data_IF_611923104059
#
_entry.id   IF_611923104059
#
_cell.length_a   1.000
_cell.length_b   1.000
_cell.length_c   1.000
_cell.angle_alpha   90.00
_cell.angle_beta   90.00
_cell.angle_gamma   90.00
#
_symmetry.space_group_name_H-M   'P 1'
#
loop_
_entity.id
_entity.type
_entity.pdbx_description
1 polymer ?
#
# COMPACT_ATOMS: atom_id res chain seq x y z
N UNK A 1 -14.03 13.30 -12.55
CA UNK A 1 -13.65 11.75 -13.09
C UNK A 1 -12.24 11.94 -13.10
N UNK A 2 -11.35 13.46 -13.32
CA UNK A 2 -10.00 13.14 -13.41
C UNK A 2 -9.02 12.99 -12.12
N UNK A 3 -9.55 13.80 -11.18
CA UNK A 3 -9.17 13.80 -9.56
C UNK A 3 -9.42 12.13 -9.10
N UNK A 4 -10.34 11.55 -8.79
CA UNK A 4 -10.54 10.04 -8.87
C UNK A 4 -9.99 9.31 -9.45
N UNK A 5 -9.27 9.21 -10.93
CA UNK A 5 -8.67 8.35 -11.37
C UNK A 5 -6.97 8.82 -10.83
N UNK A 6 -6.53 10.08 -10.74
CA UNK A 6 -5.08 10.31 -10.30
C UNK A 6 -5.03 9.78 -8.64
N UNK A 7 -6.28 9.70 -7.92
CA UNK A 7 -7.00 9.43 -6.21
C UNK A 7 -6.24 8.03 -6.48
N UNK A 8 -6.88 7.27 -7.19
CA UNK A 8 -6.67 6.04 -7.57
C UNK A 8 -5.65 5.15 -7.72
N UNK A 9 -4.71 5.79 -8.90
CA UNK A 9 -3.38 5.82 -9.30
C UNK A 9 -2.52 5.44 -8.13
N UNK A 10 -2.41 7.20 -7.44
CA UNK A 10 -1.41 7.19 -6.53
C UNK A 10 -1.91 6.29 -5.32
N UNK A 11 -2.97 5.67 -4.90
CA UNK A 11 -3.76 4.60 -4.02
C UNK A 11 -2.53 3.33 -4.26
N UNK A 12 -3.07 2.97 -5.56
CA UNK A 12 -2.54 1.73 -6.25
C UNK A 12 -1.28 1.62 -5.87
N UNK A 13 -0.21 2.57 -6.27
CA UNK A 13 1.37 2.67 -6.43
C UNK A 13 1.94 2.75 -4.88
N UNK A 14 0.85 3.17 -4.33
CA UNK A 14 1.26 3.02 -2.44
C UNK A 14 1.33 1.66 -2.07
N UNK A 15 -0.15 1.23 -2.72
CA UNK A 15 -0.15 -0.55 -2.54
C UNK A 15 1.20 -1.33 -3.18
N UNK A 16 1.43 -1.56 -4.19
CA UNK A 16 2.44 -1.87 -4.59
C UNK A 16 3.84 -1.77 -3.80
N UNK A 17 4.51 -0.40 -3.57
CA UNK A 17 5.50 -0.23 -2.93
C UNK A 17 5.77 -0.84 -1.45
N UNK A 18 4.47 -1.13 -1.35
CA UNK A 18 4.30 -1.67 0.95
C UNK A 18 4.32 -3.62 0.26
N UNK A 19 3.69 -4.06 -0.95
CA UNK A 19 3.77 -5.06 -1.20
C UNK A 19 5.18 -5.86 -1.85
N UNK A 20 5.68 -5.00 -2.87
CA UNK A 20 7.31 -5.39 -2.94
C UNK A 20 8.12 -5.33 -2.02
N UNK A 21 8.05 -4.29 -1.12
CA UNK A 21 8.88 -4.13 0.64
C UNK A 21 8.59 -5.96 0.93
N UNK A 22 7.44 -6.31 0.87
CA UNK A 22 7.51 -7.58 1.51
C UNK A 22 8.17 -9.14 1.00
N UNK A 23 8.02 -8.68 -0.53
CA UNK A 23 8.42 -9.81 -1.35
C UNK A 23 9.87 -9.62 -2.12
N UNK A 24 10.56 -8.64 -2.08
CA UNK A 24 12.17 -8.06 -2.07
C UNK A 24 12.63 -8.15 -0.87
N UNK A 25 12.19 -7.91 0.12
CA UNK A 25 12.58 -7.49 1.18
C UNK A 25 12.79 -6.12 1.47
N UNK A 26 13.20 -5.46 2.77
CA UNK A 26 13.08 -3.94 3.33
C UNK A 26 14.87 -3.59 2.65
N UNK A 27 15.65 -4.28 3.06
CA UNK A 27 17.08 -3.87 2.69
C UNK A 27 17.27 -3.15 1.06
N UNK A 28 16.48 -4.22 0.30
CA UNK A 28 16.54 -4.04 -1.21
C UNK A 28 15.48 -2.91 -1.59
N UNK A 29 14.75 -3.18 -0.90
CA UNK A 29 13.52 -1.21 -1.23
C UNK A 29 13.94 0.09 -0.54
N UNK A 30 14.75 -0.11 0.43
CA UNK A 30 15.37 0.77 1.23
C UNK A 30 15.81 2.26 0.47
N UNK A 31 17.16 1.71 -0.16
CA UNK A 31 17.51 3.09 -1.20
C UNK A 31 16.48 3.25 -2.37
N UNK A 32 15.74 3.04 -2.65
CA UNK A 32 14.26 3.34 -3.60
C UNK A 32 13.89 4.11 -2.66
N UNK A 33 13.03 4.23 -1.41
CA UNK A 33 12.48 4.84 -0.39
C UNK A 33 13.08 6.08 -0.32
N UNK A 34 14.19 6.23 0.32
CA UNK A 34 15.53 7.75 0.50
C UNK A 34 14.28 8.93 -0.74
N UNK A 35 14.47 8.35 -2.01
CA UNK A 35 14.40 9.33 -2.84
C UNK A 35 13.16 9.85 -2.69
N UNK A 36 11.88 9.53 -1.74
CA UNK A 36 10.43 10.32 -1.39
C UNK A 36 11.25 10.93 -0.25
N UNK A 37 9.79 12.24 -0.59
CA UNK A 37 10.09 13.52 0.72
C UNK A 37 9.55 12.79 2.55
N UNK A 38 10.18 12.96 3.13
CA UNK A 38 10.44 12.45 4.71
C UNK A 38 8.65 12.13 5.06
N UNK A 39 7.81 13.24 4.57
CA UNK A 39 6.03 12.84 5.01
C UNK A 39 5.64 11.69 4.16
N UNK A 40 6.45 11.45 3.23
CA UNK A 40 5.99 10.11 1.96
C UNK A 40 6.26 9.18 2.83
N UNK A 41 7.52 8.84 2.82
CA UNK A 41 8.44 8.12 3.35
C UNK A 41 7.63 7.45 4.68
N UNK A 42 7.08 8.21 5.55
CA UNK A 42 6.75 8.16 6.71
C UNK A 42 5.41 7.51 6.49
N UNK A 43 4.08 7.87 5.61
CA UNK A 43 3.34 7.71 5.24
C UNK A 43 3.28 6.43 5.20
N UNK A 44 4.27 5.74 4.00
CA UNK A 44 4.60 4.62 3.43
C UNK A 44 5.39 3.39 4.68
N UNK A 45 5.33 3.87 5.69
CA UNK A 45 6.22 3.30 6.82
C UNK A 45 5.09 2.78 7.49
N UNK A 46 3.90 3.74 7.89
CA UNK A 46 2.81 3.02 8.57
C UNK A 46 1.85 2.33 8.09
N UNK A 47 1.96 2.01 6.42
CA UNK A 47 1.23 1.51 5.55
C UNK A 47 2.03 -0.07 5.45
N UNK A 48 3.62 -0.07 5.78
CA UNK A 48 3.96 -1.18 5.98
C UNK A 48 3.83 -1.79 7.57
N UNK A 49 4.16 -1.30 8.06
CA UNK A 49 3.55 -1.44 10.16
C UNK A 49 2.12 -2.20 9.55
N UNK A 50 0.82 -1.09 9.15
CA UNK A 50 -0.39 -1.57 9.70
C UNK A 50 -0.73 -2.95 8.86
N UNK A 51 0.46 -3.21 7.51
CA UNK A 51 0.02 -4.48 6.80
C UNK A 51 0.80 -5.70 7.68
N UNK A 52 1.93 -5.51 8.01
CA UNK A 52 2.62 -6.41 8.76
C UNK A 52 2.16 -6.82 10.08
N UNK A 53 0.80 -6.25 10.90
CA UNK A 53 0.44 -6.35 11.84
C UNK A 53 -1.19 -7.06 11.49
N UNK A 54 -1.78 -6.88 10.68
CA UNK A 54 -2.65 -7.14 9.77
C UNK A 54 -2.31 -8.86 9.27
N UNK A 55 -1.60 -9.20 8.79
CA UNK A 55 -0.59 -10.30 8.69
C UNK A 55 -0.19 -11.24 9.90
N UNK A 56 -0.33 -10.77 10.75
CA UNK A 56 0.24 -11.14 12.73
C UNK A 56 -1.58 -11.89 12.91
N UNK A 57 -2.36 -10.95 12.42
CA UNK A 57 -3.71 -11.35 13.67
C UNK A 57 -4.83 -12.14 12.59
N UNK A 58 -4.22 -13.67 12.26
CA UNK A 58 -5.16 -14.49 11.19
C UNK A 58 -6.68 -14.49 11.92
N UNK A 59 -7.45 -14.19 11.10
CA UNK A 59 -8.89 -14.34 10.71
C UNK A 59 -9.91 -13.51 11.39
N UNK A 60 -10.94 -12.68 10.54
CA UNK A 60 -11.64 -12.07 10.46
C UNK A 60 -12.40 -11.59 9.48
N UNK A 61 -13.46 -11.93 8.21
CA UNK A 61 -14.05 -10.92 7.62
C UNK A 61 -14.09 -10.46 6.48
N UNK A 62 -14.02 -10.87 5.04
CA UNK A 62 -15.39 -10.72 4.10
C UNK A 62 -15.10 -9.80 3.16
N UNK A 63 -14.69 -10.08 1.67
CA UNK A 63 -15.56 -10.55 1.53
C UNK A 63 -16.96 -9.75 0.48
N UNK A 64 -16.39 -8.97 -0.62
CA UNK A 64 -17.66 -7.73 -0.77
C UNK A 64 -17.15 -7.52 -2.46
N UNK A 65 -17.28 -8.96 -3.54
CA UNK A 65 -17.45 -8.19 -5.16
C UNK A 65 -19.10 -7.81 -5.16
N UNK A 66 -18.96 -6.95 -6.39
CA UNK A 66 -20.65 -6.79 -6.41
C UNK A 66 -20.94 -5.26 -6.57
N UNK A 67 -21.68 -4.16 -7.15
CA UNK A 67 -21.68 -4.61 -8.86
C UNK A 67 -21.76 -3.24 -9.68
N UNK A 68 -21.65 -2.94 -10.35
CA UNK A 68 -22.98 -3.08 -11.32
C UNK A 68 -23.71 -2.09 -11.82
N UNK A 69 -23.99 -1.79 -12.95
CA UNK A 69 -24.66 -0.53 -13.80
C UNK A 69 -25.72 -0.41 -12.85
N UNK A 70 -26.19 1.01 -13.17
CA UNK A 70 -27.44 1.75 -13.20
C UNK A 70 -26.81 3.00 -13.98
#
# INVERSE_FOLDING_TARGET
LADHQNSAVRKAAVFCMVAFTFALGEERMQPHLKHLSVSKYRLLQVYISKQREEGRSGGGGGGGGGGGAT
#
